data_IF_393944934740
#
_entry.id   IF_393944934740
#
_cell.length_a   1.000
_cell.length_b   1.000
_cell.length_c   1.000
_cell.angle_alpha   90.00
_cell.angle_beta   90.00
_cell.angle_gamma   90.00
#
_symmetry.space_group_name_H-M   'P 1'
#
loop_
_entity.id
_entity.type
_entity.pdbx_description
1 polymer ?
#
# COMPACT_ATOMS: atom_id res chain seq x y z
N UNK A 1 -54.86 -13.10 -5.10
CA UNK A 1 -54.14 -13.84 -3.94
C UNK A 1 -53.81 -12.91 -2.94
N UNK A 2 -54.14 -12.72 -1.68
CA UNK A 2 -54.18 -12.13 -0.49
C UNK A 2 -52.32 -11.49 0.15
N UNK A 3 -52.72 -10.60 0.96
CA UNK A 3 -52.13 -9.67 1.59
C UNK A 3 -51.70 -10.19 2.98
N UNK A 4 -52.36 -11.17 3.46
CA UNK A 4 -52.29 -11.24 4.89
C UNK A 4 -51.29 -12.70 5.28
N UNK A 5 -49.96 -12.99 4.35
CA UNK A 5 -50.13 -14.29 4.77
C UNK A 5 -47.94 -13.88 5.40
N UNK A 6 -48.14 -12.22 5.65
CA UNK A 6 -46.50 -11.48 6.21
C UNK A 6 -46.56 -11.12 7.16
N UNK A 7 -47.78 -11.25 7.90
CA UNK A 7 -48.01 -10.17 9.64
C UNK A 7 -47.69 -11.58 10.61
N UNK A 8 -47.74 -12.57 10.34
CA UNK A 8 -48.23 -13.78 11.12
C UNK A 8 -46.61 -14.12 12.02
N UNK A 9 -45.40 -13.36 11.74
CA UNK A 9 -44.22 -14.03 11.92
C UNK A 9 -43.56 -13.42 13.04
N UNK A 10 -44.09 -12.21 13.87
CA UNK A 10 -43.51 -11.28 15.08
C UNK A 10 -44.24 -11.29 15.84
N UNK A 11 -44.79 -12.24 16.66
CA UNK A 11 -44.60 -12.73 18.36
C UNK A 11 -45.04 -13.91 18.38
N UNK A 12 -43.84 -14.02 19.70
CA UNK A 12 -43.83 -14.89 20.71
C UNK A 12 -42.40 -15.74 20.90
N UNK A 13 -42.05 -14.44 21.96
CA UNK A 13 -40.91 -14.57 22.65
C UNK A 13 -41.44 -14.27 23.99
N UNK A 14 -41.90 -15.64 24.54
CA UNK A 14 -42.24 -15.33 27.07
C UNK A 14 -41.25 -15.31 27.29
N UNK A 15 -41.55 -14.47 27.99
CA UNK A 15 -40.23 -14.41 28.99
C UNK A 15 -40.35 -15.31 30.05
N UNK A 16 -39.87 -16.01 30.23
CA UNK A 16 -39.66 -16.67 31.79
C UNK A 16 -38.61 -16.39 32.84
N UNK A 17 -39.13 -15.69 33.73
CA UNK A 17 -38.33 -15.72 34.90
C UNK A 17 -37.99 -16.77 35.70
N UNK A 18 -36.99 -17.17 36.36
CA UNK A 18 -37.06 -18.45 37.36
C UNK A 18 -35.96 -17.72 38.48
N UNK A 19 -36.56 -17.47 39.56
CA UNK A 19 -35.80 -16.79 40.83
C UNK A 19 -35.43 -18.64 41.36
N UNK A 20 -34.31 -18.14 41.61
CA UNK A 20 -33.25 -18.86 42.44
C UNK A 20 -32.10 -18.52 43.52
N UNK A 21 -32.51 -17.90 44.74
CA UNK A 21 -31.61 -17.77 45.54
C UNK A 21 -31.00 -18.98 45.96
N UNK A 22 -29.05 -18.83 45.89
CA UNK A 22 -28.33 -19.97 46.78
C UNK A 22 -27.37 -19.12 47.22
N UNK A 23 -26.56 -18.78 48.51
CA UNK A 23 -25.87 -17.95 48.60
C UNK A 23 -24.55 -18.94 49.05
N UNK A 24 -23.31 -18.43 48.56
CA UNK A 24 -22.43 -18.03 49.64
C UNK A 24 -21.12 -18.35 48.71
N UNK A 25 -19.91 -17.74 49.47
CA UNK A 25 -18.77 -17.99 49.05
C UNK A 25 -17.94 -17.10 47.82
N UNK A 26 -17.70 -15.80 48.30
CA UNK A 26 -16.32 -15.38 48.12
C UNK A 26 -15.25 -15.51 47.10
N UNK A 27 -15.44 -14.99 45.73
CA UNK A 27 -13.95 -14.36 45.50
C UNK A 27 -14.06 -13.18 43.93
N UNK A 28 -14.34 -12.00 44.06
CA UNK A 28 -14.32 -10.77 43.30
C UNK A 28 -13.18 -11.27 42.08
N UNK A 29 -13.92 -12.07 41.13
CA UNK A 29 -12.84 -11.71 39.87
C UNK A 29 -13.01 -11.17 39.48
N UNK A 30 -12.74 -9.66 38.87
CA UNK A 30 -13.03 -8.49 38.28
C UNK A 30 -12.29 -8.77 36.82
N UNK A 31 -13.59 -9.29 36.00
CA UNK A 31 -13.51 -9.31 34.80
C UNK A 31 -13.23 -8.24 33.99
N UNK A 32 -11.63 -8.15 33.83
CA UNK A 32 -11.12 -6.97 33.13
C UNK A 32 -12.19 -7.31 31.84
N UNK A 33 -12.79 -6.30 31.64
CA UNK A 33 -13.36 -6.44 30.37
C UNK A 33 -11.86 -5.48 29.21
N UNK A 34 -11.68 -6.17 28.58
CA UNK A 34 -10.57 -5.55 27.95
C UNK A 34 -11.64 -5.00 26.95
N UNK A 35 -10.93 -3.60 26.97
CA UNK A 35 -11.40 -2.34 26.05
C UNK A 35 -11.28 -2.26 24.63
N UNK A 36 -11.80 -1.91 23.54
CA UNK A 36 -11.03 -1.90 22.59
C UNK A 36 -9.59 -1.96 22.45
N UNK A 37 -8.53 -2.43 21.95
CA UNK A 37 -7.38 -2.51 22.05
C UNK A 37 -6.84 -0.85 21.18
N UNK A 38 -6.45 -0.04 21.91
CA UNK A 38 -6.04 1.17 21.58
C UNK A 38 -5.13 0.17 20.08
N UNK A 39 -5.55 0.77 19.32
CA UNK A 39 -4.08 0.21 18.18
C UNK A 39 -3.24 1.35 18.41
N UNK A 40 -2.10 0.98 18.33
CA UNK A 40 -0.99 1.51 19.33
C UNK A 40 -0.62 2.46 18.13
N UNK A 41 -0.62 4.05 18.04
CA UNK A 41 -0.57 5.02 17.17
C UNK A 41 0.86 4.65 16.94
N UNK A 42 1.71 4.13 15.48
CA UNK A 42 2.82 3.94 15.00
C UNK A 42 3.77 4.97 14.92
N UNK A 43 3.67 6.29 15.80
CA UNK A 43 4.46 6.57 15.85
C UNK A 43 4.60 8.16 14.96
N UNK A 44 5.40 8.74 14.48
CA UNK A 44 5.40 9.67 13.62
C UNK A 44 6.84 9.58 13.17
N UNK A 45 6.51 9.47 11.15
CA UNK A 45 7.30 9.50 10.21
C UNK A 45 7.85 10.41 9.28
N UNK A 46 8.71 10.41 8.67
CA UNK A 46 9.04 11.58 8.03
C UNK A 46 8.09 11.28 6.40
N UNK A 47 7.91 10.12 6.18
CA UNK A 47 6.97 9.58 4.65
C UNK A 47 6.39 8.62 5.11
N UNK A 48 5.43 8.38 4.32
CA UNK A 48 4.29 7.17 4.57
C UNK A 48 4.65 6.42 3.08
N UNK A 49 4.87 5.84 2.74
CA UNK A 49 5.28 5.39 1.37
C UNK A 49 4.44 3.62 0.77
N UNK A 50 4.27 3.79 -0.14
CA UNK A 50 3.33 2.50 -0.42
C UNK A 50 3.92 1.62 -1.58
N UNK A 51 4.62 1.12 -2.07
CA UNK A 51 5.18 0.67 -3.23
C UNK A 51 4.51 -0.37 -3.96
N UNK A 52 3.51 0.07 -5.05
CA UNK A 52 2.67 -0.69 -5.53
C UNK A 52 3.25 -1.13 -7.21
N UNK A 53 3.41 -2.81 -7.08
CA UNK A 53 4.30 -3.32 -7.88
C UNK A 53 3.23 -4.32 -8.80
N UNK A 54 3.43 -3.82 -10.23
CA UNK A 54 2.90 -4.33 -11.12
C UNK A 54 3.20 -6.23 -11.49
N UNK A 55 1.69 -7.27 -11.46
CA UNK A 55 1.51 -8.24 -11.66
C UNK A 55 0.71 -8.73 -12.59
N UNK A 56 0.11 -7.70 -13.48
CA UNK A 56 -0.22 -8.55 -14.71
C UNK A 56 0.32 -9.34 -15.53
N UNK A 57 -0.49 -9.28 -16.95
CA UNK A 57 -0.42 -10.55 -17.55
C UNK A 57 0.87 -10.70 -18.29
N UNK A 58 1.31 -9.32 -18.59
CA UNK A 58 2.21 -8.70 -19.11
C UNK A 58 3.88 -8.61 -18.43
N UNK A 59 3.44 -9.16 -16.89
CA UNK A 59 4.81 -9.11 -16.39
C UNK A 59 5.07 -10.99 -15.80
N UNK A 60 6.20 -11.62 -16.39
CA UNK A 60 6.44 -12.48 -16.09
C UNK A 60 7.40 -13.12 -15.30
N UNK A 61 7.46 -14.33 -14.41
CA UNK A 61 8.07 -14.62 -13.42
C UNK A 61 9.28 -13.75 -13.04
N UNK A 62 10.27 -13.84 -13.87
CA UNK A 62 11.43 -13.41 -14.22
C UNK A 62 11.48 -11.26 -13.83
N UNK A 63 10.33 -11.09 -14.53
CA UNK A 63 10.12 -9.56 -14.08
C UNK A 63 9.39 -9.35 -12.95
N UNK A 64 8.75 -9.79 -12.46
CA UNK A 64 8.44 -9.69 -10.97
C UNK A 64 9.29 -9.93 -9.97
N UNK A 65 10.45 -10.80 -10.44
CA UNK A 65 11.70 -10.90 -8.65
C UNK A 65 12.63 -9.65 -9.57
N UNK A 66 12.89 -9.41 -10.35
CA UNK A 66 13.73 -8.17 -11.34
C UNK A 66 13.39 -6.69 -9.97
N UNK A 67 11.68 -7.18 -10.17
CA UNK A 67 11.25 -5.62 -9.46
C UNK A 67 11.82 -5.80 -8.09
N UNK A 68 10.73 -6.99 -7.33
CA UNK A 68 11.32 -7.20 -6.40
C UNK A 68 13.07 -7.15 -5.82
N UNK A 69 14.06 -7.62 -6.65
CA UNK A 69 15.16 -7.81 -6.76
C UNK A 69 15.64 -6.17 -6.26
N UNK A 70 15.14 -5.08 -7.31
CA UNK A 70 15.61 -3.90 -7.54
C UNK A 70 15.55 -3.14 -6.15
N UNK A 71 14.08 -3.25 -5.61
CA UNK A 71 13.72 -2.51 -4.33
C UNK A 71 14.44 -3.37 -3.07
N UNK A 72 14.82 -4.31 -3.50
CA UNK A 72 15.37 -4.87 -1.89
C UNK A 72 17.08 -4.22 -2.00
N UNK A 73 17.52 -4.43 -3.09
CA UNK A 73 18.89 -4.16 -3.61
C UNK A 73 18.88 -2.23 -3.18
N UNK A 74 18.15 -1.59 -3.47
CA UNK A 74 17.91 0.10 -3.29
C UNK A 74 17.88 0.17 -1.89
N UNK A 75 17.30 -0.22 -0.96
CA UNK A 75 17.14 -0.32 0.36
C UNK A 75 18.59 -0.69 0.79
N UNK A 76 19.51 -1.87 0.21
CA UNK A 76 20.72 -1.42 0.88
C UNK A 76 21.42 -0.87 0.46
N UNK A 77 21.38 0.43 -0.18
CA UNK A 77 22.59 1.21 -0.53
C UNK A 77 22.83 2.23 0.75
N UNK A 78 24.13 2.66 0.29
CA UNK A 78 24.01 3.88 1.33
C UNK A 78 23.71 5.27 1.37
N UNK A 79 23.12 5.87 -0.15
CA UNK A 79 22.44 6.50 -0.41
C UNK A 79 21.12 6.52 0.02
N UNK A 80 19.98 5.54 -0.15
CA UNK A 80 19.07 5.26 0.31
C UNK A 80 18.85 5.49 1.91
N UNK A 81 19.71 5.25 2.85
CA UNK A 81 19.74 5.27 3.76
C UNK A 81 20.14 6.74 4.34
N UNK A 82 21.37 7.50 3.88
CA UNK A 82 21.31 8.71 3.86
C UNK A 82 19.83 9.30 3.90
N UNK A 83 19.20 9.19 2.76
CA UNK A 83 18.01 10.01 2.70
C UNK A 83 17.12 9.72 3.19
N UNK A 84 17.26 8.52 3.93
CA UNK A 84 16.15 8.37 5.00
C UNK A 84 16.60 9.40 6.38
N UNK A 85 18.06 8.86 6.61
CA UNK A 85 18.41 9.94 7.67
C UNK A 85 18.38 11.33 7.84
N UNK A 86 18.55 11.89 6.59
CA UNK A 86 18.42 13.26 6.31
C UNK A 86 16.87 13.75 6.90
N UNK A 87 15.69 13.15 6.60
CA UNK A 87 14.44 14.19 7.11
C UNK A 87 14.00 13.99 8.43
N UNK A 88 13.51 14.81 8.54
CA UNK A 88 13.62 15.59 10.13
C UNK A 88 13.51 15.00 11.34
N UNK A 89 12.88 13.46 10.97
CA UNK A 89 12.88 12.27 12.00
C UNK A 89 13.58 11.32 11.77
N UNK A 90 14.32 11.34 10.79
CA UNK A 90 14.97 10.11 10.10
C UNK A 90 14.21 9.09 9.94
N UNK A 91 13.48 8.37 9.84
CA UNK A 91 12.93 7.58 9.39
C UNK A 91 11.30 7.33 8.53
N UNK A 92 10.95 6.57 7.87
CA UNK A 92 10.30 6.14 7.07
C UNK A 92 9.01 5.10 7.41
N UNK A 93 8.11 5.09 6.77
CA UNK A 93 7.04 3.85 6.91
C UNK A 93 6.94 3.50 5.22
N UNK A 94 7.26 2.04 5.25
CA UNK A 94 7.00 1.31 3.78
C UNK A 94 6.17 0.22 3.94
N UNK A 95 5.46 0.21 2.55
CA UNK A 95 4.08 -1.30 2.55
C UNK A 95 4.82 -1.42 0.90
N UNK A 96 4.27 -2.97 0.58
CA UNK A 96 4.78 -2.80 -0.48
C UNK A 96 3.44 -3.91 -0.77
N UNK A 97 2.23 -3.66 -2.15
CA UNK A 97 1.24 -4.35 -2.32
C UNK A 97 1.86 -5.39 -4.16
N UNK A 98 1.27 -6.16 -4.16
CA UNK A 98 1.20 -6.68 -5.51
C UNK A 98 -0.32 -6.09 -6.22
N UNK A 99 -0.51 -5.88 -7.97
CA UNK A 99 -1.45 -5.29 -7.73
C UNK A 99 -1.32 -5.74 -9.79
N UNK A 100 -3.12 -6.16 -10.04
CA UNK A 100 -3.18 -7.20 -11.43
C UNK A 100 -4.85 -6.61 -11.88
N UNK A 101 -5.22 -7.13 -11.87
CA UNK A 101 -6.98 -6.94 -12.42
C UNK A 101 -7.77 -6.45 -11.27
N UNK A 102 -8.57 -5.03 -11.53
CA UNK A 102 -9.52 -4.22 -10.38
C UNK A 102 -10.08 -5.26 -9.13
N UNK A 103 -10.31 -6.59 -9.30
CA UNK A 103 -10.14 -6.71 -7.95
C UNK A 103 -9.16 -7.37 -7.25
N UNK A 104 -7.82 -7.46 -7.57
CA UNK A 104 -6.64 -8.02 -7.83
C UNK A 104 -6.07 -7.24 -7.09
N UNK A 105 -5.52 -7.17 -5.28
CA UNK A 105 -4.77 -6.15 -5.07
C UNK A 105 -4.52 -7.24 -3.42
N UNK A 106 -3.10 -7.40 -3.48
CA UNK A 106 -1.97 -8.18 -2.45
C UNK A 106 -1.03 -7.97 -1.69
N UNK A 107 -1.30 -7.44 0.20
CA UNK A 107 -0.55 -6.59 0.47
C UNK A 107 1.03 -7.87 0.63
N UNK A 108 2.27 -7.22 0.53
CA UNK A 108 3.20 -8.55 0.03
C UNK A 108 4.24 -8.00 1.81
N UNK A 109 4.24 -7.06 1.85
CA UNK A 109 4.68 -6.88 3.27
C UNK A 109 3.46 -5.99 4.22
N UNK A 110 3.88 -5.76 5.59
CA UNK A 110 3.38 -5.25 6.58
C UNK A 110 3.84 -4.11 6.51
N UNK A 111 3.28 -2.70 7.05
CA UNK A 111 4.17 -1.50 7.47
C UNK A 111 5.58 -1.93 8.03
N UNK A 112 6.41 -1.49 7.58
CA UNK A 112 7.73 -1.48 8.60
C UNK A 112 8.05 -0.04 8.22
N UNK A 113 8.81 0.19 9.45
CA UNK A 113 9.47 1.75 10.37
C UNK A 113 10.82 0.62 9.50
N UNK A 114 11.24 2.33 8.82
CA UNK A 114 12.96 2.06 8.47
C UNK A 114 13.47 3.47 8.92
N UNK A 115 14.08 3.02 9.94
CA UNK A 115 15.10 3.90 10.78
C UNK A 115 16.66 4.08 11.09
N UNK A 116 17.31 3.05 9.82
CA UNK A 116 18.57 2.98 9.91
C UNK A 116 19.04 1.68 8.80
N UNK A 117 20.32 1.39 8.76
CA UNK A 117 20.95 0.62 7.84
C UNK A 117 20.40 -0.79 8.15
N UNK A 118 19.87 -1.18 9.84
CA UNK A 118 19.30 -2.24 10.35
C UNK A 118 18.33 -2.99 9.63
N UNK A 119 16.86 -1.70 9.75
CA UNK A 119 15.80 -1.61 9.47
C UNK A 119 15.94 -1.82 7.72
N UNK A 120 16.50 -1.13 7.45
CA UNK A 120 16.50 -1.21 5.47
C UNK A 120 17.18 -2.44 5.24
N UNK A 121 18.07 -3.17 5.80
CA UNK A 121 18.63 -4.35 5.30
C UNK A 121 17.87 -5.82 5.75
N UNK A 122 17.06 -5.34 7.02
CA UNK A 122 16.21 -6.39 7.17
C UNK A 122 14.74 -6.42 6.22
N UNK A 123 14.27 -4.81 5.39
CA UNK A 123 13.36 -4.86 4.80
C UNK A 123 13.79 -5.81 3.42
N UNK A 124 14.80 -5.39 2.86
CA UNK A 124 15.58 -5.92 1.93
C UNK A 124 15.88 -7.60 1.68
N UNK A 125 15.64 -7.94 3.00
CA UNK A 125 15.77 -9.39 3.09
C UNK A 125 14.20 -9.81 2.88
N UNK A 126 13.13 -9.07 2.93
CA UNK A 126 11.93 -9.57 2.46
C UNK A 126 11.66 -9.70 1.57
N UNK A 127 12.37 -8.48 0.92
CA UNK A 127 12.40 -8.16 -0.56
C UNK A 127 12.19 -9.27 -1.44
N UNK A 128 13.82 -9.90 -0.96
CA UNK A 128 14.35 -11.17 -2.10
C UNK A 128 13.66 -12.45 -1.87
N UNK A 129 12.63 -12.39 -0.06
CA UNK A 129 11.81 -13.51 -0.20
C UNK A 129 10.31 -13.75 -0.67
N UNK A 130 10.02 -12.54 -1.26
CA UNK A 130 8.50 -12.15 -1.39
C UNK A 130 7.96 -12.97 -3.02
N UNK A 131 7.01 -13.77 -3.08
CA UNK A 131 6.53 -14.59 -4.06
C UNK A 131 5.42 -13.65 -4.76
N UNK A 132 5.51 -13.87 -5.97
CA UNK A 132 3.78 -13.57 -6.78
C UNK A 132 3.16 -14.44 -6.01
N UNK A 133 1.82 -13.29 -5.33
CA UNK A 133 0.57 -14.09 -5.09
C UNK A 133 -0.15 -13.95 -6.27
N UNK A 134 -0.27 -12.98 -7.10
CA UNK A 134 -1.59 -12.97 -7.90
C UNK A 134 -1.48 -13.25 -9.12
N UNK A 135 -2.46 -14.27 -9.56
CA UNK A 135 -2.97 -14.74 -10.75
C UNK A 135 -2.48 -13.26 -12.22
N UNK A 136 -1.85 -14.03 -13.20
CA UNK A 136 -2.16 -13.04 -14.18
C UNK A 136 -3.51 -12.47 -14.44
N UNK A 137 -3.47 -11.13 -14.93
CA UNK A 137 -5.25 -10.50 -15.31
C UNK A 137 -4.53 -9.30 -15.36
N UNK A 138 -5.66 -8.69 -15.69
CA UNK A 138 -5.64 -7.21 -16.54
C UNK A 138 -4.68 -6.05 -16.19
N UNK A 139 -4.40 -5.23 -16.65
CA UNK A 139 -3.81 -3.93 -16.03
C UNK A 139 -5.10 -2.66 -15.02
N UNK A 140 -4.91 -2.83 -14.30
CA UNK A 140 -6.16 -1.92 -13.58
C UNK A 140 -5.92 -0.99 -12.59
N UNK A 141 -5.01 -0.24 -13.09
CA UNK A 141 -4.21 0.80 -12.66
C UNK A 141 -4.85 2.13 -11.48
N UNK A 142 -6.11 2.11 -11.78
CA UNK A 142 -7.20 2.87 -11.61
C UNK A 142 -6.99 2.26 -9.71
N UNK A 143 -7.52 1.26 -10.14
CA UNK A 143 -8.21 0.02 -8.58
C UNK A 143 -6.63 -0.28 -8.15
N UNK A 144 -5.72 -0.35 -8.03
CA UNK A 144 -4.58 0.00 -7.29
C UNK A 144 -3.88 1.09 -6.83
N UNK A 145 -4.50 2.58 -7.29
CA UNK A 145 -4.17 4.03 -6.99
C UNK A 145 -5.53 3.83 -5.77
N UNK A 146 -6.38 3.42 -5.61
CA UNK A 146 -7.15 3.52 -4.91
C UNK A 146 -7.22 2.50 -3.95
N UNK A 147 -7.09 1.21 -3.50
CA UNK A 147 -6.02 0.51 -3.06
C UNK A 147 -4.91 0.97 -2.33
N UNK A 148 -3.81 1.52 -2.69
CA UNK A 148 -2.75 1.96 -2.36
C UNK A 148 -3.09 3.40 -1.15
N UNK A 149 -4.48 4.08 -1.97
CA UNK A 149 -4.57 5.30 -1.33
C UNK A 149 -5.14 4.55 0.08
N UNK A 150 -6.00 3.83 0.28
CA UNK A 150 -6.92 3.25 1.41
C UNK A 150 -5.82 2.88 2.36
N UNK A 151 -4.72 2.13 1.56
CA UNK A 151 -3.59 1.90 2.43
C UNK A 151 -2.85 2.59 3.30
N UNK A 152 -2.32 3.83 2.16
CA UNK A 152 -1.39 5.04 3.17
C UNK A 152 -2.52 5.94 4.05
N UNK A 153 -4.22 5.85 3.97
CA UNK A 153 -4.78 6.37 4.93
C UNK A 153 -4.85 5.81 6.33
N UNK A 154 -5.30 4.82 5.89
CA UNK A 154 -5.06 3.21 7.21
C UNK A 154 -3.55 2.87 8.20
N UNK A 155 -2.74 3.60 7.29
CA UNK A 155 -1.64 3.53 7.84
C UNK A 155 -1.65 3.97 9.78
N UNK A 156 -1.26 3.03 10.25
CA UNK A 156 -0.91 3.31 11.78
C UNK A 156 0.46 4.49 12.07
N UNK A 157 0.57 5.25 11.33
CA UNK A 157 1.65 6.30 11.36
C UNK A 157 0.82 7.64 11.20
N UNK A 158 1.64 8.78 11.67
CA UNK A 158 1.23 10.76 11.49
C UNK A 158 2.09 10.43 10.27
N UNK A 159 2.18 11.36 9.64
CA UNK A 159 3.51 11.54 8.51
C UNK A 159 3.30 13.08 8.55
N UNK A 160 4.55 13.48 7.73
CA UNK A 160 4.53 15.08 6.80
C UNK A 160 4.15 14.77 5.58
N UNK A 161 4.04 13.72 4.67
CA UNK A 161 4.00 13.27 3.33
C UNK A 161 3.60 12.07 3.13
N UNK A 162 3.00 11.56 2.25
CA UNK A 162 2.07 10.42 1.39
C UNK A 162 2.53 10.33 0.10
N UNK A 163 3.07 9.27 -0.24
CA UNK A 163 3.70 8.60 -1.53
C UNK A 163 2.69 7.42 -1.93
N UNK A 164 2.72 7.35 -3.24
CA UNK A 164 2.16 6.44 -3.84
C UNK A 164 3.31 5.94 -4.63
N UNK A 165 4.27 5.00 -4.72
CA UNK A 165 5.06 4.72 -6.08
C UNK A 165 4.69 3.37 -6.97
N UNK A 166 4.08 3.95 -8.30
CA UNK A 166 3.35 2.36 -9.10
C UNK A 166 4.36 2.54 -9.96
N UNK A 167 4.69 1.09 -10.50
CA UNK A 167 5.42 0.60 -11.25
C UNK A 167 4.43 -0.09 -12.26
N UNK A 168 4.29 0.65 -13.47
CA UNK A 168 4.01 -0.71 -14.48
C UNK A 168 4.76 -0.99 -15.80
N UNK A 169 4.32 -1.77 -16.54
CA UNK A 169 4.96 -1.45 -18.46
C UNK A 169 3.95 -1.46 -19.02
N UNK A 170 2.32 -1.12 -18.72
CA UNK A 170 1.05 -0.89 -19.15
C UNK A 170 0.12 -0.18 -19.19
N UNK A 171 -0.75 0.23 -19.86
CA UNK A 171 -1.45 1.25 -19.80
C UNK A 171 -3.08 0.91 -18.97
N UNK A 172 -3.62 1.39 -18.20
CA UNK A 172 -4.98 1.58 -17.57
C UNK A 172 -6.29 0.15 -18.31
N UNK A 173 -5.84 -0.68 -19.14
CA UNK A 173 -7.33 -1.43 -19.43
C UNK A 173 -8.10 -2.16 -18.71
N UNK A 174 -8.56 -2.36 -17.56
CA UNK A 174 -9.47 -2.85 -16.80
C UNK A 174 -10.11 -1.81 -15.59
N UNK A 175 -10.88 -2.24 -14.55
CA UNK A 175 -11.17 -1.36 -13.82
C UNK A 175 -11.87 0.25 -13.95
N UNK A 176 -12.22 0.93 -13.63
CA UNK A 176 -12.33 2.54 -13.42
C UNK A 176 -11.51 3.62 -14.21
N UNK A 177 -11.69 4.87 -14.37
CA UNK A 177 -11.12 5.58 -15.39
C UNK A 177 -9.94 6.05 -14.43
N UNK A 178 -8.58 5.79 -14.90
CA UNK A 178 -7.26 6.01 -13.86
C UNK A 178 -7.26 7.48 -13.71
N UNK A 179 -7.82 8.26 -14.62
CA UNK A 179 -7.51 9.74 -13.79
C UNK A 179 -8.71 10.16 -12.86
N UNK A 180 -9.68 9.33 -12.59
CA UNK A 180 -11.08 9.67 -11.59
C UNK A 180 -10.15 9.32 -10.27
N UNK A 181 -9.43 8.20 -10.35
CA UNK A 181 -8.71 7.37 -9.44
C UNK A 181 -7.93 8.12 -8.77
N UNK A 182 -6.98 8.42 -9.71
CA UNK A 182 -5.61 9.67 -9.44
C UNK A 182 -6.41 11.09 -8.88
N UNK A 183 -7.36 11.71 -9.57
CA UNK A 183 -8.01 13.08 -8.69
C UNK A 183 -8.85 12.98 -7.44
N UNK A 184 -8.87 11.36 -7.35
CA UNK A 184 -9.46 11.25 -6.03
C UNK A 184 -8.21 10.89 -4.83
N UNK A 185 -6.93 10.47 -5.31
CA UNK A 185 -5.86 10.32 -4.19
C UNK A 185 -5.36 11.42 -3.73
N UNK A 186 -5.18 12.82 -4.85
CA UNK A 186 -4.43 13.38 -4.68
C UNK A 186 -5.49 14.68 -3.69
N UNK A 187 -7.05 14.11 -3.82
CA UNK A 187 -7.86 15.01 -3.06
C UNK A 187 -7.55 14.77 -1.42
N UNK A 188 -7.25 13.30 -1.08
CA UNK A 188 -6.41 12.99 0.02
C UNK A 188 -5.03 13.28 0.62
N UNK A 189 -4.56 14.51 -0.14
CA UNK A 189 -3.41 14.85 0.22
C UNK A 189 -2.47 14.04 -0.30
N UNK A 190 -2.26 12.81 -1.08
CA UNK A 190 -1.50 12.10 -1.44
C UNK A 190 -0.84 12.19 -2.95
N UNK A 191 0.79 12.18 -2.72
CA UNK A 191 1.34 12.51 -4.32
C UNK A 191 1.64 10.64 -4.67
N UNK A 192 1.32 10.51 -6.03
CA UNK A 192 1.37 9.69 -6.91
C UNK A 192 2.81 9.86 -7.95
N UNK A 193 3.55 9.14 -7.53
CA UNK A 193 5.10 9.14 -8.47
C UNK A 193 5.10 7.86 -9.30
N UNK A 194 5.08 7.71 -10.47
CA UNK A 194 5.46 6.37 -11.49
C UNK A 194 7.12 6.30 -11.94
N UNK A 195 6.87 4.48 -12.03
CA UNK A 195 8.36 3.81 -12.89
C UNK A 195 7.34 3.57 -13.99
N UNK A 196 7.65 3.71 -15.18
CA UNK A 196 7.20 3.53 -16.63
C UNK A 196 8.36 2.33 -17.08
N UNK A 197 7.78 0.94 -17.05
CA UNK A 197 8.77 0.12 -17.57
C UNK A 197 8.44 0.32 -19.59
N UNK A 198 9.06 0.79 -20.39
CA UNK A 198 9.12 0.59 -21.61
C UNK A 198 8.98 -0.40 -22.45
N UNK A 199 9.30 -1.32 -21.69
CA UNK A 199 9.46 -3.18 -23.03
C UNK A 199 8.44 -3.09 -24.04
N UNK A 200 7.42 -2.97 -23.41
CA UNK A 200 6.19 -3.32 -24.29
C UNK A 200 5.28 -1.75 -24.76
N UNK A 201 5.55 -0.28 -24.30
CA UNK A 201 5.03 0.63 -24.73
C UNK A 201 6.15 2.05 -24.45
N UNK A 202 6.94 2.21 -25.43
CA UNK A 202 7.79 2.99 -25.91
C UNK A 202 7.81 4.69 -24.62
N UNK A 203 6.33 4.98 -25.49
CA UNK A 203 5.84 6.05 -24.82
C UNK A 203 5.05 5.91 -23.83
N UNK A 204 4.96 5.05 -22.88
CA UNK A 204 4.48 5.19 -21.25
C UNK A 204 4.85 5.90 -20.70
N UNK A 205 6.23 6.19 -20.14
CA UNK A 205 6.03 7.64 -19.57
C UNK A 205 5.24 9.02 -19.58
N UNK A 206 4.67 8.99 -21.11
CA UNK A 206 3.96 10.35 -21.25
C UNK A 206 2.78 10.15 -20.81
N UNK A 207 2.65 8.30 -21.30
CA UNK A 207 0.78 8.32 -20.77
C UNK A 207 0.79 8.69 -19.18
N UNK A 208 1.92 7.89 -18.15
CA UNK A 208 1.91 7.99 -16.76
C UNK A 208 2.04 9.91 -16.48
N UNK A 209 2.96 10.81 -17.04
CA UNK A 209 2.54 11.87 -17.05
C UNK A 209 1.58 12.93 -17.63
N UNK A 210 0.38 12.12 -18.21
CA UNK A 210 -0.82 12.58 -18.88
C UNK A 210 -1.80 11.95 -17.90
N UNK A 211 -1.82 10.94 -16.84
CA UNK A 211 -3.16 10.40 -16.54
C UNK A 211 -2.83 9.87 -15.38
N UNK A 212 -1.75 9.41 -14.58
CA UNK A 212 -1.46 8.45 -13.80
C UNK A 212 -1.12 9.47 -12.44
N UNK A 213 0.27 10.57 -13.08
CA UNK A 213 0.59 10.79 -12.01
C UNK A 213 0.50 12.22 -11.39
N UNK A 214 0.46 12.84 -9.85
CA UNK A 214 -0.31 13.88 -9.77
C UNK A 214 -0.24 14.18 -8.12
N UNK A 215 -0.10 15.16 -7.36
CA UNK A 215 -0.12 15.70 -5.83
C UNK A 215 0.89 16.59 -6.55
N UNK A 216 1.64 17.15 -5.19
CA UNK A 216 2.89 18.13 -5.16
C UNK A 216 4.22 17.73 -5.17
N UNK A 217 5.08 17.76 -6.27
CA UNK A 217 6.21 17.65 -6.68
C UNK A 217 6.12 15.83 -7.14
N UNK A 218 5.33 15.32 -7.97
CA UNK A 218 4.78 14.16 -8.61
C UNK A 218 6.16 14.25 -9.69
N UNK A 219 6.41 13.22 -10.17
CA UNK A 219 7.23 12.56 -11.37
C UNK A 219 7.26 11.32 -11.82
N UNK A 220 7.94 10.87 -12.65
CA UNK A 220 7.59 9.83 -13.57
C UNK A 220 9.19 9.76 -13.57
N UNK A 221 9.93 8.62 -13.68
CA UNK A 221 11.20 7.91 -13.93
C UNK A 221 10.51 6.66 -15.12
N UNK A 222 11.02 6.86 -16.51
CA UNK A 222 11.27 5.87 -17.19
C UNK A 222 11.86 4.77 -16.77
N UNK A 223 12.17 3.51 -16.81
CA UNK A 223 13.25 2.28 -17.15
C UNK A 223 12.76 1.30 -18.75
N UNK A 224 13.73 1.45 -19.34
CA UNK A 224 13.98 1.10 -20.62
C UNK A 224 13.52 -0.48 -20.84
N UNK A 225 13.83 -1.01 -19.81
CA UNK A 225 13.06 -2.37 -19.68
C UNK A 225 13.15 -3.44 -18.32
N UNK A 226 12.72 -4.24 -17.51
CA UNK A 226 13.30 -4.64 -16.55
C UNK A 226 14.49 -4.59 -16.27
N UNK A 227 15.82 -5.17 -16.93
CA UNK A 227 16.95 -5.29 -16.48
C UNK A 227 17.77 -3.68 -15.45
N UNK A 228 16.76 -2.30 -16.86
CA UNK A 228 16.96 -0.88 -16.24
C UNK A 228 15.98 -1.08 -15.03
N UNK A 229 15.25 -1.87 -14.46
CA UNK A 229 14.64 -1.00 -13.39
C UNK A 229 15.16 -1.20 -12.02
N UNK A 230 15.84 -1.49 -11.92
CA UNK A 230 17.01 -1.56 -10.66
C UNK A 230 17.69 -0.26 -10.42
N UNK A 231 18.43 0.29 -11.47
CA UNK A 231 18.65 1.50 -11.59
C UNK A 231 17.63 2.51 -11.41
N UNK A 232 16.35 2.61 -12.22
CA UNK A 232 15.42 3.16 -11.98
C UNK A 232 14.98 3.28 -10.44
N UNK A 233 14.65 2.46 -10.25
CA UNK A 233 13.92 2.44 -8.14
C UNK A 233 14.47 2.99 -7.27
N UNK A 234 16.34 2.53 -7.97
CA UNK A 234 16.93 3.50 -6.81
C UNK A 234 16.59 4.50 -6.84
N UNK A 235 17.09 5.42 -7.92
CA UNK A 235 17.20 6.90 -8.24
C UNK A 235 15.52 7.30 -7.61
N UNK A 236 14.10 6.34 -8.11
CA UNK A 236 13.32 7.04 -8.01
C UNK A 236 13.19 6.97 -6.19
N UNK A 237 13.59 6.18 -5.20
CA UNK A 237 13.65 6.37 -3.58
C UNK A 237 14.54 6.91 -3.35
N UNK A 238 15.44 7.63 -3.74
CA UNK A 238 16.16 8.72 -3.39
C UNK A 238 15.70 9.90 -3.54
N UNK A 239 14.84 10.24 -4.74
CA UNK A 239 14.22 11.49 -5.10
C UNK A 239 13.20 11.63 -4.12
N UNK A 240 12.15 10.28 -3.71
CA UNK A 240 10.68 10.50 -2.92
C UNK A 240 11.09 10.47 -1.45
N UNK A 241 12.04 9.82 -0.89
CA UNK A 241 12.46 9.79 0.50
C UNK A 241 13.18 11.38 0.61
N UNK A 242 14.11 12.06 0.03
CA UNK A 242 14.51 12.91 0.17
C UNK A 242 13.75 14.45 -0.09
N UNK A 243 12.63 14.14 -1.17
CA UNK A 243 11.46 15.38 -0.94
C UNK A 243 11.95 16.48 -1.63
N UNK A 244 11.01 17.58 -1.91
CA UNK A 244 11.53 18.81 -2.22
C UNK A 244 12.26 19.51 -1.49
N UNK A 245 13.52 19.81 -1.83
CA UNK A 245 14.44 20.98 -0.74
C UNK A 245 15.52 20.58 -0.16
N UNK A 246 15.86 19.44 0.10
CA UNK A 246 17.43 19.34 -0.14
C UNK A 246 17.89 18.67 -1.14
N UNK A 247 18.36 19.59 -2.75
CA UNK A 247 18.94 19.34 -3.77
C UNK A 247 20.01 20.57 -3.79
#
# INVERSE_FOLDING_TARGET
>A
MNSDSIRQLLSRRRMLLLSGAVAAGGAAGVLHVAGPGNAQAGGEVDLILVLAVDCSYSVDGREFRLQMDGIGQAFQTREVHRAIESGPLGRIAVTVFQWSDAENQALSTPWTVIDGPASANAFAQKMFSVQRQLAEGGTAIGAALQFAAAAATAAPFTALRRVIDISSDGRNNRGEIVEVARDDVIARGITINGLAILNEWPTLDHYFRKSIIGGPYHFVLPANDYDAYREAIYRKLIKEITGPGLS
#
